data_IF_506086802015
#
_entry.id   IF_506086802015
#
_cell.length_a   1.000
_cell.length_b   1.000
_cell.length_c   1.000
_cell.angle_alpha   90.00
_cell.angle_beta   90.00
_cell.angle_gamma   90.00
#
_symmetry.space_group_name_H-M   'P 1'
#
loop_
_entity.id
_entity.type
_entity.pdbx_description
1 polymer ?
#
# COMPACT_ATOMS: atom_id res chain seq x y z
N UNK A 1 -0.41 73.94 -15.74
CA UNK A 1 -0.37 72.82 -14.75
C UNK A 1 -1.84 72.89 -14.46
N UNK A 2 -2.58 71.40 -14.38
CA UNK A 2 -2.65 70.34 -13.76
C UNK A 2 -2.80 69.35 -14.35
N UNK A 3 -1.33 68.45 -14.73
CA UNK A 3 -1.14 67.81 -14.01
C UNK A 3 -2.37 66.18 -14.30
N UNK A 4 -2.16 65.66 -15.59
CA UNK A 4 -2.82 63.96 -15.59
C UNK A 4 -1.84 63.27 -14.13
N UNK A 5 -2.98 62.51 -13.34
CA UNK A 5 -1.84 61.51 -12.68
C UNK A 5 -2.90 60.25 -13.31
N UNK A 6 -2.76 59.40 -13.29
CA UNK A 6 -3.07 57.80 -14.29
C UNK A 6 -2.52 56.83 -12.66
N UNK A 7 -3.59 55.95 -12.67
CA UNK A 7 -2.92 54.52 -11.81
C UNK A 7 -3.15 54.08 -10.03
N UNK A 8 -4.53 53.72 -9.86
CA UNK A 8 -4.23 52.73 -9.04
C UNK A 8 -4.97 51.90 -8.73
N UNK A 9 -5.12 50.58 -9.72
CA UNK A 9 -6.04 49.60 -9.38
C UNK A 9 -5.45 48.37 -8.44
N UNK A 10 -5.94 48.69 -7.27
CA UNK A 10 -5.14 47.23 -6.42
C UNK A 10 -5.69 46.37 -7.26
N UNK A 11 -5.24 45.39 -8.10
CA UNK A 11 -5.72 43.60 -8.29
C UNK A 11 -5.23 42.73 -7.32
N UNK A 12 -6.42 42.63 -6.55
CA UNK A 12 -6.41 41.82 -5.26
C UNK A 12 -5.59 40.71 -6.44
N UNK A 13 -4.51 39.85 -6.30
CA UNK A 13 -4.00 39.06 -6.96
C UNK A 13 -4.52 37.26 -5.83
N UNK A 14 -5.55 36.76 -5.93
CA UNK A 14 -5.70 35.46 -5.24
C UNK A 14 -4.56 34.42 -5.77
N UNK A 15 -3.76 34.60 -4.70
CA UNK A 15 -2.71 32.72 -4.77
C UNK A 15 -3.34 31.66 -4.57
N UNK A 16 -3.75 30.68 -5.31
CA UNK A 16 -4.19 29.72 -5.41
C UNK A 16 -2.48 29.12 -5.54
N UNK A 17 -2.87 28.42 -4.04
CA UNK A 17 -1.23 27.33 -3.62
C UNK A 17 -2.02 26.09 -4.24
N UNK A 18 -1.89 26.07 -5.70
CA UNK A 18 -1.83 24.30 -6.08
C UNK A 18 -0.83 23.50 -5.49
N UNK A 19 -1.34 22.62 -4.52
CA UNK A 19 -0.29 22.04 -3.67
C UNK A 19 -0.56 20.47 -4.73
N UNK A 20 1.09 20.65 -5.58
CA UNK A 20 1.02 19.10 -6.68
C UNK A 20 1.08 18.33 -5.46
N UNK A 21 0.32 17.50 -5.72
CA UNK A 21 0.52 16.03 -5.07
C UNK A 21 1.21 15.56 -6.21
N UNK A 22 2.39 15.12 -6.28
CA UNK A 22 2.92 14.73 -7.01
C UNK A 22 2.59 12.96 -7.22
N UNK A 23 2.81 12.57 -8.29
CA UNK A 23 3.24 10.90 -8.08
C UNK A 23 4.41 10.42 -7.13
N UNK A 24 3.73 9.84 -5.79
CA UNK A 24 5.20 8.94 -5.45
C UNK A 24 6.39 8.04 -5.64
N UNK A 25 7.61 8.72 -6.23
CA UNK A 25 8.43 7.85 -7.09
C UNK A 25 8.56 6.40 -6.58
N UNK A 26 8.37 5.57 -7.42
CA UNK A 26 8.55 4.11 -7.75
C UNK A 26 9.80 3.73 -6.96
N UNK A 27 10.70 4.96 -6.89
CA UNK A 27 11.22 4.24 -6.24
C UNK A 27 11.90 3.95 -4.69
N UNK A 28 10.75 4.63 -3.72
CA UNK A 28 10.91 4.12 -2.29
C UNK A 28 10.00 2.80 -2.13
N UNK A 29 8.95 2.33 -3.17
CA UNK A 29 8.34 1.10 -2.79
C UNK A 29 8.95 -0.09 -3.81
N UNK A 30 10.08 0.08 -4.41
CA UNK A 30 10.96 -0.80 -4.99
C UNK A 30 12.15 -0.98 -3.93
N UNK A 31 12.57 0.23 -2.89
CA UNK A 31 13.21 -0.14 -2.22
C UNK A 31 13.52 -1.18 -1.13
N UNK A 32 12.07 -1.40 -0.75
CA UNK A 32 11.70 -1.93 0.25
C UNK A 32 11.25 -3.44 -0.36
N UNK A 33 11.04 -3.83 -1.36
CA UNK A 33 11.41 -4.88 -2.24
C UNK A 33 12.53 -5.65 -2.57
N UNK A 34 13.71 -4.81 -3.11
CA UNK A 34 14.81 -5.57 -3.33
C UNK A 34 15.58 -6.81 -3.05
N UNK A 35 15.29 -7.24 -1.48
CA UNK A 35 15.23 -8.35 -1.35
C UNK A 35 14.58 -9.32 -0.32
N UNK A 36 12.86 -8.70 -0.69
CA UNK A 36 12.11 -9.53 0.18
C UNK A 36 11.87 -11.00 -0.54
N UNK A 37 11.44 -11.54 -0.02
CA UNK A 37 10.95 -13.33 -0.01
C UNK A 37 10.28 -13.33 1.41
N UNK A 38 9.39 -14.60 1.47
CA UNK A 38 8.95 -15.02 2.87
C UNK A 38 8.85 -16.37 2.46
N UNK A 39 8.17 -17.05 3.43
CA UNK A 39 7.45 -18.46 3.69
C UNK A 39 6.15 -18.65 4.71
N UNK A 40 5.55 -18.43 4.38
CA UNK A 40 3.92 -18.46 5.01
C UNK A 40 3.39 -19.92 5.33
N UNK A 41 3.52 -20.59 6.04
CA UNK A 41 3.65 -22.06 6.49
C UNK A 41 4.68 -22.85 5.84
N UNK A 42 4.19 -23.34 4.76
CA UNK A 42 5.08 -24.29 3.65
C UNK A 42 5.70 -23.63 2.74
N UNK A 43 4.60 -22.30 2.60
CA UNK A 43 4.53 -21.92 0.90
C UNK A 43 5.73 -20.84 0.82
N UNK A 44 6.42 -20.68 0.20
CA UNK A 44 7.64 -19.85 -0.29
C UNK A 44 7.15 -18.88 -1.23
N UNK A 45 7.36 -17.48 -1.45
CA UNK A 45 6.85 -16.63 -2.01
C UNK A 45 8.21 -15.41 -2.64
N UNK A 46 8.55 -15.61 -3.48
CA UNK A 46 9.77 -15.11 -3.92
C UNK A 46 9.61 -13.76 -4.13
N UNK A 47 10.22 -12.74 -4.68
CA UNK A 47 10.53 -11.49 -4.71
C UNK A 47 9.23 -10.99 -5.93
N UNK A 48 9.10 -11.82 -6.93
CA UNK A 48 8.42 -11.55 -8.01
C UNK A 48 6.56 -11.41 -7.79
N UNK A 49 6.49 -12.65 -7.11
CA UNK A 49 4.94 -12.86 -6.10
C UNK A 49 4.82 -11.87 -4.71
N UNK A 50 5.69 -11.53 -4.37
CA UNK A 50 5.34 -10.69 -3.74
C UNK A 50 4.88 -8.84 -4.22
N UNK A 51 5.59 -8.57 -5.26
CA UNK A 51 5.51 -7.32 -6.22
C UNK A 51 4.20 -7.66 -7.26
N UNK A 52 3.60 -9.17 -7.32
CA UNK A 52 2.88 -9.01 -8.14
C UNK A 52 1.60 -8.82 -7.41
N UNK A 53 1.53 -8.96 -5.80
CA UNK A 53 0.41 -8.78 -4.73
C UNK A 53 0.26 -7.06 -4.57
N UNK A 54 1.67 -6.75 -4.31
CA UNK A 54 1.51 -5.07 -3.54
C UNK A 54 1.20 -4.76 -5.26
N UNK A 55 1.55 -4.55 -6.34
CA UNK A 55 1.13 -3.73 -7.45
C UNK A 55 -0.22 -3.57 -8.02
N UNK A 56 -0.96 -5.00 -7.98
CA UNK A 56 -2.29 -5.51 -7.40
C UNK A 56 -3.02 -4.49 -6.65
N UNK A 57 -2.69 -4.61 -5.14
CA UNK A 57 -3.19 -4.39 -4.23
C UNK A 57 -2.84 -2.88 -3.85
N UNK A 58 -2.30 -2.15 -4.46
CA UNK A 58 -1.73 -0.70 -4.40
C UNK A 58 -2.76 -0.08 -5.64
N UNK A 59 -2.47 -0.77 -6.83
CA UNK A 59 -3.56 -0.14 -7.98
C UNK A 59 -5.05 -0.52 -7.89
N UNK A 60 -5.64 -1.58 -6.78
CA UNK A 60 -6.78 -1.15 -6.71
C UNK A 60 -7.17 -0.26 -5.43
N UNK A 61 -6.55 -0.06 -4.03
CA UNK A 61 -6.70 0.83 -3.18
C UNK A 61 -6.52 2.08 -3.87
N UNK A 62 -4.99 3.20 -4.43
CA UNK A 62 -5.13 3.77 -5.20
C UNK A 62 -6.60 4.67 -5.95
N UNK A 63 -7.41 3.34 -6.33
CA UNK A 63 -8.51 3.74 -7.76
C UNK A 63 -9.46 3.34 -6.66
N UNK A 64 -9.71 3.30 -5.43
CA UNK A 64 -11.06 3.24 -4.68
C UNK A 64 -11.71 2.33 -5.47
N UNK A 65 -10.76 1.05 -5.78
CA UNK A 65 -11.80 0.07 -6.12
C UNK A 65 -11.17 -1.31 -5.13
N UNK A 66 -12.45 -2.58 -5.58
CA UNK A 66 -11.78 -3.53 -4.70
C UNK A 66 -12.02 -5.01 -5.90
N UNK A 67 -11.52 -5.62 -5.37
CA UNK A 67 -11.75 -7.30 -6.46
C UNK A 67 -12.04 -8.42 -5.08
N UNK A 68 -13.07 -9.15 -5.44
CA UNK A 68 -13.59 -9.63 -3.90
C UNK A 68 -13.29 -9.41 -2.73
N UNK A 69 -13.41 -8.31 -2.62
CA UNK A 69 -13.36 -7.27 -1.69
C UNK A 69 -11.84 -7.14 -0.74
N UNK A 70 -11.39 -7.52 -2.21
CA UNK A 70 -9.59 -6.78 -1.95
C UNK A 70 -9.45 -5.35 -2.39
N UNK A 71 -8.48 -4.43 -2.34
CA UNK A 71 -7.79 -4.78 -0.78
C UNK A 71 -8.86 -3.94 0.81
N UNK A 72 -8.88 -4.07 1.27
CA UNK A 72 -9.77 -3.92 2.75
C UNK A 72 -8.49 -3.31 3.74
N UNK A 73 -8.63 -2.68 4.56
CA UNK A 73 -8.10 -2.37 5.88
C UNK A 73 -7.80 -3.37 6.64
N UNK A 74 -6.78 -3.57 7.12
CA UNK A 74 -6.00 -4.62 8.14
C UNK A 74 -5.90 -3.43 9.61
N UNK A 75 -6.54 -4.18 10.48
CA UNK A 75 -6.44 -3.64 11.47
C UNK A 75 -5.45 -3.57 12.62
N UNK A 76 -4.46 -4.70 12.26
CA UNK A 76 -3.26 -5.40 12.99
C UNK A 76 -3.76 -6.04 14.28
N UNK A 77 -4.91 -6.66 14.47
CA UNK A 77 -5.12 -7.44 16.34
C UNK A 77 -4.22 -8.42 16.80
N UNK A 78 -3.64 -8.62 16.17
CA UNK A 78 -2.81 -9.71 16.53
C UNK A 78 -1.50 -9.04 16.99
N UNK A 79 -1.14 -7.80 16.92
CA UNK A 79 -0.55 -6.99 17.14
C UNK A 79 1.24 -7.20 16.30
N UNK A 80 0.73 -7.62 15.47
CA UNK A 80 2.65 -7.51 14.68
C UNK A 80 3.05 -6.19 14.44
N UNK A 81 4.72 -6.09 14.58
CA UNK A 81 5.30 -4.94 14.50
C UNK A 81 6.27 -4.75 13.42
N UNK A 82 5.04 -3.88 12.52
CA UNK A 82 5.30 -2.94 11.38
C UNK A 82 6.21 -2.16 11.54
N UNK A 83 7.38 -1.70 10.48
CA UNK A 83 8.39 -1.17 9.78
C UNK A 83 7.95 0.50 9.65
N UNK A 84 6.69 0.14 9.00
CA UNK A 84 6.29 0.93 8.16
C UNK A 84 4.71 1.65 8.86
N UNK A 85 4.62 2.88 8.59
CA UNK A 85 3.61 3.61 9.86
C UNK A 85 1.82 2.79 8.60
N UNK A 86 0.61 2.71 9.79
CA UNK A 86 0.00 2.60 8.97
C UNK A 86 -0.98 4.03 8.48
N UNK A 87 -2.19 3.87 8.66
CA UNK A 87 -3.30 2.29 8.17
C UNK A 87 -2.76 1.57 6.56
N UNK A 88 -3.09 0.44 7.78
CA UNK A 88 -2.67 -0.82 6.31
C UNK A 88 -3.86 -1.59 5.51
N UNK A 89 -3.76 -2.17 4.54
CA UNK A 89 -4.27 -2.68 4.05
C UNK A 89 -3.73 -4.03 3.58
N UNK A 90 -4.83 -5.00 3.44
CA UNK A 90 -4.19 -6.51 3.47
C UNK A 90 -4.63 -6.71 1.42
N UNK A 91 -3.97 -7.68 1.11
CA UNK A 91 -4.16 -8.27 -0.16
C UNK A 91 -3.43 -9.84 -0.43
N UNK A 92 -4.65 -10.52 -0.96
CA UNK A 92 -4.24 -12.13 -1.31
C UNK A 92 -2.49 -11.95 -2.22
N UNK A 93 -1.68 -13.01 -1.51
CA UNK A 93 -0.47 -13.11 -2.21
C UNK A 93 -0.41 -14.94 -2.81
N UNK A 94 -0.20 -14.79 -4.09
CA UNK A 94 -0.46 -15.64 -4.89
C UNK A 94 1.03 -16.32 -5.48
N UNK A 95 1.03 -17.53 -5.88
CA UNK A 95 2.35 -18.13 -6.53
C UNK A 95 1.74 -17.71 -8.15
N UNK A 96 3.36 -16.82 -8.51
CA UNK A 96 3.35 -16.56 -10.09
C UNK A 96 2.47 -15.74 -11.23
N UNK A 97 1.37 -15.22 -10.23
CA UNK A 97 0.39 -14.28 -9.94
C UNK A 97 -0.33 -13.36 -9.65
N UNK A 98 -0.74 -11.91 -10.16
CA UNK A 98 -1.83 -11.29 -9.07
C UNK A 98 -3.04 -12.33 -9.00
N UNK A 99 -3.48 -11.60 -7.49
CA UNK A 99 -5.19 -12.01 -7.36
C UNK A 99 -6.03 -10.86 -8.49
N UNK A 100 -6.95 -11.72 -8.96
CA UNK A 100 -7.82 -10.95 -9.49
C UNK A 100 -9.36 -11.55 -9.21
N UNK A 101 -9.20 -12.00 -8.54
CA UNK A 101 -10.76 -12.83 -7.87
C UNK A 101 -11.08 -13.95 -7.48
N UNK A 102 -12.13 -14.36 -7.24
CA UNK A 102 -12.18 -15.88 -6.51
C UNK A 102 -11.64 -15.89 -4.90
N UNK A 103 -11.36 -17.33 -5.03
CA UNK A 103 -10.87 -17.54 -3.39
C UNK A 103 -9.80 -16.82 -3.28
N UNK A 104 -9.23 -16.07 -2.04
CA UNK A 104 -8.12 -15.09 -1.97
C UNK A 104 -6.68 -16.34 -1.21
N UNK A 105 -7.17 -17.95 -1.03
CA UNK A 105 -6.15 -18.59 -0.14
C UNK A 105 -6.10 -17.93 1.23
N UNK A 106 -5.11 -18.42 1.67
CA UNK A 106 -3.74 -17.82 3.16
C UNK A 106 -3.95 -16.85 3.30
N UNK A 107 -2.65 -16.74 2.54
CA UNK A 107 -1.56 -15.67 2.99
C UNK A 107 -2.45 -14.29 1.69
N UNK A 108 -1.37 -13.20 2.87
CA UNK A 108 -1.64 -11.74 2.70
C UNK A 108 -0.38 -10.83 2.79
N UNK A 109 -0.16 -10.05 1.67
CA UNK A 109 0.75 -8.69 1.96
C UNK A 109 0.13 -8.28 2.42
N UNK A 110 0.51 -7.29 3.44
CA UNK A 110 0.38 -5.81 4.64
C UNK A 110 0.84 -4.73 3.82
N UNK A 111 0.55 -3.67 3.56
CA UNK A 111 1.07 -2.71 2.95
C UNK A 111 0.21 -1.68 3.34
N UNK A 112 0.97 -0.19 3.34
CA UNK A 112 0.08 1.20 3.86
C UNK A 112 -0.02 2.18 2.70
N UNK A 113 -0.64 3.08 3.21
CA UNK A 113 -1.62 4.42 2.24
C UNK A 113 -0.46 4.45 0.97
N UNK A 114 0.71 4.55 1.57
CA UNK A 114 2.19 4.84 -0.07
C UNK A 114 2.08 3.93 -0.44
N UNK A 115 1.75 2.42 -0.46
CA UNK A 115 2.11 1.39 -1.02
C UNK A 115 3.89 0.69 -0.32
N UNK A 116 3.90 1.07 0.83
CA UNK A 116 5.24 0.28 1.18
C UNK A 116 4.38 -0.91 2.00
N UNK A 117 5.77 -1.60 1.70
CA UNK A 117 5.15 -3.24 2.46
C UNK A 117 5.56 -3.34 3.64
N UNK A 118 4.90 -3.64 4.81
CA UNK A 118 4.53 -4.00 6.36
C UNK A 118 5.08 -5.28 6.26
N UNK A 119 4.35 -6.04 6.01
CA UNK A 119 4.67 -7.47 6.07
C UNK A 119 3.95 -8.50 5.32
N UNK A 120 4.11 -9.90 5.27
CA UNK A 120 3.03 -10.78 5.28
C UNK A 120 2.73 -11.81 6.26
N UNK A 121 1.54 -11.85 5.68
CA UNK A 121 0.80 -12.80 7.10
C UNK A 121 -0.20 -14.22 6.81
N UNK A 122 -0.23 -14.95 7.56
CA UNK A 122 -0.91 -16.39 6.72
C UNK A 122 -1.77 -17.18 7.97
N UNK A 123 -3.07 -17.32 7.44
CA UNK A 123 -4.07 -18.15 8.39
C UNK A 123 -3.79 -19.52 8.51
N UNK A 124 -2.53 -20.09 8.05
CA UNK A 124 -1.86 -21.24 8.11
C UNK A 124 -0.80 -21.64 9.66
N UNK A 125 -1.52 -22.18 10.10
CA UNK A 125 -0.75 -22.50 11.63
C UNK A 125 -1.57 -21.53 12.71
N UNK A 126 -2.19 -20.75 11.99
CA UNK A 126 -3.07 -19.73 13.09
C UNK A 126 -4.79 -20.41 13.43
N UNK A 127 -5.33 -19.96 14.66
CA UNK A 127 -6.28 -20.74 15.29
C UNK A 127 -7.51 -19.79 14.56
N UNK A 128 -8.81 -19.85 14.06
CA UNK A 128 -10.10 -19.18 13.79
C UNK A 128 -9.63 -18.35 12.68
N UNK A 129 -9.94 -17.11 12.60
CA UNK A 129 -9.49 -16.02 11.55
C UNK A 129 -8.46 -15.46 11.77
N UNK A 130 -7.66 -15.45 12.58
CA UNK A 130 -6.56 -15.38 13.52
C UNK A 130 -5.36 -15.48 11.93
N UNK A 131 -4.62 -14.04 12.64
CA UNK A 131 -3.34 -14.31 11.42
C UNK A 131 -1.47 -14.98 12.07
N UNK A 132 -0.84 -15.24 11.34
CA UNK A 132 0.41 -15.77 12.16
C UNK A 132 1.51 -14.93 11.25
N UNK A 133 2.66 -14.72 11.25
CA UNK A 133 3.32 -13.57 10.59
C UNK A 133 3.96 -15.16 9.86
N UNK A 134 4.29 -14.49 8.37
CA UNK A 134 5.31 -15.49 7.28
C UNK A 134 6.90 -14.86 8.04
N UNK A 135 7.82 -15.97 7.50
CA UNK A 135 9.10 -15.34 7.79
C UNK A 135 9.32 -14.25 7.39
N UNK A 136 9.68 -13.57 8.70
CA UNK A 136 10.58 -12.26 8.15
C UNK A 136 9.49 -10.93 8.85
N UNK A 137 8.15 -11.04 9.34
CA UNK A 137 6.99 -10.22 9.58
C UNK A 137 7.08 -10.25 11.18
N UNK A 138 7.71 -9.57 11.80
CA UNK A 138 8.01 -9.58 13.27
C UNK A 138 6.37 -9.37 14.22
N UNK A 139 6.79 -10.39 15.38
CA UNK A 139 6.11 -10.59 16.11
C UNK A 139 5.94 -10.38 17.77
#
# INVERSE_FOLDING_TARGET
>A
MVSFNLASLLSTALLFSSVLAGPIPAADAEAGLTKRQTTCGKKYYDRNDIQLALNAGCKHYNAGTTVSGYPHKYNNYEGFEFDVAGPWQEFPILDNKAFTGGSPGADRIIFNEYCEVAGEITHTGASGNDFVGCSGTST
#
